data_IF_905684493365
#
_entry.id   IF_905684493365
#
_cell.length_a   1.000
_cell.length_b   1.000
_cell.length_c   1.000
_cell.angle_alpha   90.00
_cell.angle_beta   90.00
_cell.angle_gamma   90.00
#
_symmetry.space_group_name_H-M   'P 1'
#
loop_
_entity.id
_entity.type
_entity.pdbx_description
1 polymer ?
#
# COMPACT_ATOMS: atom_id res chain seq x y z
N UNK A 1 -31.27 0.36 -0.08
CA UNK A 1 -30.92 1.28 -1.31
C UNK A 1 -29.87 2.26 -1.19
N UNK A 2 -28.89 2.02 -0.82
CA UNK A 2 -27.60 3.12 -0.44
C UNK A 2 -27.64 4.19 -1.77
N UNK A 3 -28.76 5.22 -0.88
CA UNK A 3 -28.37 6.46 -1.73
C UNK A 3 -27.61 7.18 -1.71
N UNK A 4 -26.16 7.14 -2.25
CA UNK A 4 -25.30 7.63 -2.34
C UNK A 4 -25.81 9.02 -3.45
N UNK A 5 -25.01 10.29 -3.12
CA UNK A 5 -24.76 11.70 -3.33
C UNK A 5 -24.94 11.17 -4.73
N UNK A 6 -25.77 11.80 -6.41
CA UNK A 6 -25.46 11.65 -7.77
C UNK A 6 -24.22 12.43 -7.70
N UNK A 7 -23.27 12.12 -8.50
CA UNK A 7 -21.86 12.76 -8.99
C UNK A 7 -21.92 14.01 -9.28
N UNK A 8 -23.21 14.80 -10.13
CA UNK A 8 -23.71 16.04 -10.35
C UNK A 8 -23.92 16.98 -9.05
N UNK A 9 -24.77 15.85 -8.07
CA UNK A 9 -24.77 16.91 -7.20
C UNK A 9 -23.67 16.71 -6.22
N UNK A 10 -22.73 16.33 -6.38
CA UNK A 10 -21.52 16.29 -5.48
C UNK A 10 -20.46 17.29 -6.01
N UNK A 11 -20.58 17.56 -7.41
CA UNK A 11 -19.85 18.15 -7.75
C UNK A 11 -20.31 19.92 -8.06
N UNK A 12 -21.80 20.21 -7.61
CA UNK A 12 -22.69 21.16 -7.48
C UNK A 12 -21.93 21.70 -5.98
N UNK A 13 -21.98 21.09 -4.89
CA UNK A 13 -21.79 21.02 -3.28
C UNK A 13 -20.24 21.36 -3.07
N UNK A 14 -19.12 20.52 -4.38
CA UNK A 14 -17.94 21.19 -3.54
C UNK A 14 -17.21 21.96 -4.97
N UNK A 15 -18.15 22.45 -5.97
CA UNK A 15 -17.80 23.87 -6.83
C UNK A 15 -16.76 23.46 -7.53
N UNK A 16 -16.90 22.17 -8.05
CA UNK A 16 -16.19 21.41 -8.94
C UNK A 16 -16.67 20.49 -10.43
N UNK A 17 -16.24 20.55 -11.15
CA UNK A 17 -16.37 20.22 -12.33
C UNK A 17 -17.64 18.53 -12.29
N UNK A 18 -18.18 18.16 -12.94
CA UNK A 18 -18.35 16.89 -12.71
C UNK A 18 -17.76 15.70 -12.93
N UNK A 19 -16.82 15.95 -13.94
CA UNK A 19 -15.50 14.99 -14.51
C UNK A 19 -14.68 15.00 -13.93
N UNK A 20 -14.22 16.27 -12.83
CA UNK A 20 -13.22 16.34 -11.53
C UNK A 20 -13.69 15.55 -10.72
N UNK A 21 -15.16 15.26 -10.21
CA UNK A 21 -15.57 14.27 -9.40
C UNK A 21 -15.57 13.21 -9.85
N UNK A 22 -15.69 12.45 -11.09
CA UNK A 22 -15.55 11.17 -11.28
C UNK A 22 -14.25 11.00 -11.78
N UNK A 23 -13.10 12.12 -11.85
CA UNK A 23 -11.41 11.22 -11.84
C UNK A 23 -11.01 11.29 -9.99
N UNK A 24 -11.82 12.62 -9.25
CA UNK A 24 -11.75 11.78 -7.84
C UNK A 24 -11.43 10.67 -7.33
N UNK A 25 -13.15 10.25 -8.15
CA UNK A 25 -13.70 8.60 -7.27
C UNK A 25 -13.41 7.61 -8.13
N UNK A 26 -12.55 7.87 -8.84
CA UNK A 26 -11.56 7.15 -9.80
C UNK A 26 -10.46 6.53 -8.91
N UNK A 27 -9.64 7.79 -8.48
CA UNK A 27 -8.12 7.87 -7.56
C UNK A 27 -8.62 7.44 -6.07
N UNK A 28 -10.08 8.11 -5.86
CA UNK A 28 -10.17 7.69 -4.15
C UNK A 28 -11.34 6.64 -3.99
N UNK A 29 -11.26 5.44 -4.73
CA UNK A 29 -11.80 3.87 -3.98
C UNK A 29 -11.01 3.72 -2.97
N UNK A 30 -11.25 4.75 -1.69
CA UNK A 30 -10.50 4.40 -0.30
C UNK A 30 -11.86 3.09 0.20
N UNK A 31 -11.45 2.10 0.23
CA UNK A 31 -12.23 1.51 1.22
C UNK A 31 -12.44 2.07 2.75
N UNK A 32 -13.30 1.43 2.92
CA UNK A 32 -13.75 2.32 4.47
C UNK A 32 -12.76 2.15 5.76
N UNK A 33 -11.51 1.30 4.95
CA UNK A 33 -10.30 0.97 5.84
C UNK A 33 -9.38 2.16 5.85
N UNK A 34 -9.20 3.56 5.10
CA UNK A 34 -8.51 4.32 4.56
C UNK A 34 -7.63 3.67 3.60
N UNK A 35 -7.35 2.62 3.31
CA UNK A 35 -6.46 2.14 2.48
C UNK A 35 -6.36 2.80 0.95
N UNK A 36 -5.39 2.89 0.62
CA UNK A 36 -5.52 3.87 -1.20
C UNK A 36 -5.12 2.23 -1.98
N UNK A 37 -5.78 2.40 -2.83
CA UNK A 37 -5.01 1.57 -3.79
C UNK A 37 -4.08 1.96 -5.00
N UNK A 38 -3.40 1.07 -4.97
CA UNK A 38 -2.16 1.55 -5.61
C UNK A 38 -2.26 0.25 -7.12
N UNK A 39 -1.77 1.45 -8.23
CA UNK A 39 -1.86 -0.21 -9.50
C UNK A 39 -0.65 -0.66 -9.06
N UNK A 40 -0.80 -1.67 -9.62
CA UNK A 40 0.49 -2.97 -9.75
C UNK A 40 0.89 -2.92 -11.22
N UNK A 41 2.62 -3.26 -11.19
CA UNK A 41 2.97 -3.38 -12.60
C UNK A 41 4.02 -4.37 -12.25
N UNK A 42 3.98 -5.62 -13.32
CA UNK A 42 4.65 -7.04 -13.53
C UNK A 42 6.13 -6.35 -13.86
N UNK A 43 6.59 -6.88 -13.23
CA UNK A 43 8.22 -6.71 -13.99
C UNK A 43 8.93 -7.71 -14.40
N UNK A 44 9.76 -7.77 -14.78
CA UNK A 44 10.44 -8.68 -15.86
C UNK A 44 10.99 -10.30 -15.15
N UNK A 45 10.85 -10.09 -13.85
CA UNK A 45 10.75 -11.77 -12.86
C UNK A 45 9.55 -11.95 -12.74
N UNK A 46 8.02 -11.61 -13.51
CA UNK A 46 7.06 -11.98 -13.18
C UNK A 46 6.50 -11.39 -12.57
N UNK A 47 6.76 -11.15 -11.17
CA UNK A 47 6.15 -10.62 -10.13
C UNK A 47 5.60 -9.26 -10.29
N UNK A 48 4.47 -9.15 -9.51
CA UNK A 48 3.99 -7.59 -9.47
C UNK A 48 4.32 -6.80 -8.39
N UNK A 49 4.95 -5.66 -8.69
CA UNK A 49 5.24 -4.70 -7.49
C UNK A 49 3.97 -3.35 -7.76
N UNK A 50 3.95 -2.56 -6.54
CA UNK A 50 3.69 -1.32 -6.92
C UNK A 50 3.62 -0.19 -7.96
N UNK A 51 3.39 0.77 -8.46
CA UNK A 51 3.92 1.57 -9.80
C UNK A 51 4.26 2.76 -8.74
N UNK A 52 3.84 3.04 -7.65
CA UNK A 52 4.59 4.03 -7.05
C UNK A 52 5.06 3.58 -5.68
N UNK A 53 6.08 4.33 -4.95
CA UNK A 53 6.12 3.80 -3.29
C UNK A 53 4.85 4.11 -2.58
N UNK A 54 4.94 3.19 -1.54
CA UNK A 54 3.80 3.09 -1.14
C UNK A 54 4.31 2.95 0.38
N UNK A 55 3.71 3.05 1.41
CA UNK A 55 3.82 2.49 2.89
C UNK A 55 4.00 1.16 3.25
N UNK A 56 5.26 0.53 3.07
CA UNK A 56 5.70 -1.08 2.73
C UNK A 56 5.43 -1.34 4.79
N UNK A 57 5.30 -0.47 5.32
CA UNK A 57 5.11 -0.94 6.99
C UNK A 57 4.91 -2.01 7.08
N UNK A 58 3.13 -2.59 7.02
CA UNK A 58 3.24 -3.72 7.35
C UNK A 58 3.54 -5.08 6.63
N UNK A 59 4.06 -4.56 5.34
CA UNK A 59 4.80 -6.37 4.36
C UNK A 59 6.10 -6.17 5.35
N UNK A 60 6.95 -5.51 5.64
CA UNK A 60 8.07 -5.35 6.25
C UNK A 60 7.95 -5.79 7.58
N UNK A 61 7.00 -5.70 8.30
CA UNK A 61 6.86 -6.00 9.92
C UNK A 61 6.24 -7.97 10.03
N UNK A 62 5.50 -8.20 8.77
CA UNK A 62 5.36 -9.70 8.37
C UNK A 62 6.40 -10.17 8.08
N UNK A 63 7.71 -9.81 7.14
CA UNK A 63 8.73 -10.41 6.72
C UNK A 63 9.68 -10.42 7.97
N UNK A 64 9.75 -9.43 9.06
CA UNK A 64 10.80 -9.55 10.45
C UNK A 64 10.23 -10.58 11.55
N UNK A 65 8.76 -10.51 11.34
CA UNK A 65 8.08 -11.99 12.33
C UNK A 65 8.58 -13.43 11.39
N UNK A 66 8.26 -13.82 10.56
CA UNK A 66 8.66 -14.99 9.59
C UNK A 66 9.86 -15.12 9.80
N UNK A 67 10.88 -13.84 9.63
CA UNK A 67 12.23 -14.24 10.21
C UNK A 67 12.73 -14.85 11.65
N UNK A 68 12.16 -14.31 12.83
CA UNK A 68 12.05 -14.49 14.19
C UNK A 68 11.61 -15.81 14.30
N UNK A 69 11.02 -16.34 13.51
CA UNK A 69 10.00 -17.90 13.40
C UNK A 69 10.95 -18.84 12.40
N UNK A 70 12.18 -18.32 12.72
CA UNK A 70 13.35 -19.04 12.00
C UNK A 70 13.28 -19.37 10.65
N UNK A 71 12.53 -19.03 9.86
CA UNK A 71 12.41 -19.43 8.29
C UNK A 71 13.71 -18.73 7.19
N UNK A 72 13.94 -19.60 6.09
CA UNK A 72 14.87 -18.65 5.68
C UNK A 72 14.66 -17.84 4.79
N UNK A 73 15.47 -16.71 4.20
CA UNK A 73 15.26 -15.64 3.93
C UNK A 73 14.52 -16.04 2.44
N UNK A 74 14.65 -17.30 1.65
CA UNK A 74 13.93 -17.96 0.48
C UNK A 74 12.43 -17.93 0.70
N UNK A 75 12.60 -19.02 1.72
CA UNK A 75 10.76 -19.41 2.34
C UNK A 75 10.21 -17.71 2.65
N UNK A 76 10.39 -16.58 3.23
CA UNK A 76 9.90 -15.38 3.93
C UNK A 76 9.69 -14.76 2.52
N UNK A 77 10.82 -15.11 1.08
CA UNK A 77 10.48 -14.17 0.53
C UNK A 77 9.42 -14.68 -0.86
N UNK A 78 8.89 -15.90 -0.74
CA UNK A 78 7.78 -16.65 -1.25
C UNK A 78 6.79 -16.81 -0.86
N UNK A 79 6.68 -16.71 0.88
CA UNK A 79 5.42 -16.41 1.70
C UNK A 79 4.75 -14.97 1.78
N UNK A 80 5.58 -14.35 1.71
CA UNK A 80 5.17 -13.07 1.39
C UNK A 80 4.96 -12.54 -0.02
N UNK A 81 5.54 -13.13 -1.45
CA UNK A 81 5.23 -12.81 -2.85
C UNK A 81 6.16 -11.76 -3.01
N UNK A 82 7.07 -11.99 -2.21
CA UNK A 82 8.43 -10.62 -2.72
C UNK A 82 9.84 -11.19 -3.22
N UNK A 83 10.80 -10.57 -3.69
CA UNK A 83 12.05 -11.14 -4.08
C UNK A 83 12.68 -11.06 -3.08
N UNK A 84 13.96 -11.88 -2.77
CA UNK A 84 14.88 -12.04 -1.99
C UNK A 84 15.80 -11.04 -1.73
N UNK A 85 15.86 -10.13 -2.57
CA UNK A 85 16.82 -8.99 -2.32
C UNK A 85 15.74 -7.68 -1.58
N UNK A 86 14.50 -8.09 -1.70
CA UNK A 86 13.56 -6.98 -0.77
C UNK A 86 13.87 -7.67 0.94
N UNK A 87 13.73 -8.18 0.70
CA UNK A 87 13.98 -9.18 2.22
C UNK A 87 15.14 -8.69 2.68
N UNK A 88 16.31 -9.51 2.06
CA UNK A 88 17.41 -8.51 2.95
C UNK A 88 17.35 -7.29 2.72
N UNK A 89 16.82 -6.18 2.19
CA UNK A 89 16.85 -5.05 2.26
C UNK A 89 16.36 -4.38 3.26
N UNK A 90 14.98 -5.43 3.59
CA UNK A 90 13.87 -4.70 4.63
C UNK A 90 14.92 -5.43 6.37
N UNK A 91 15.69 -6.02 6.04
CA UNK A 91 16.67 -6.80 7.04
C UNK A 91 18.03 -5.83 7.45
N UNK A 92 18.23 -5.23 6.03
CA UNK A 92 19.36 -4.44 6.29
C UNK A 92 19.15 -2.57 6.85
N UNK A 93 17.88 -2.37 6.39
CA UNK A 93 17.29 -1.07 7.22
C UNK A 93 17.22 -1.40 8.68
N UNK A 94 17.62 -0.29 9.12
CA UNK A 94 17.79 -0.32 10.61
C UNK A 94 16.19 0.26 10.87
N UNK A 95 15.97 -0.25 11.92
CA UNK A 95 14.01 -0.81 12.12
C UNK A 95 13.59 0.77 13.11
N UNK A 96 14.84 2.07 13.03
CA UNK A 96 14.37 3.03 14.04
C UNK A 96 13.86 3.71 13.59
N UNK A 97 12.96 4.38 13.02
CA UNK A 97 12.26 5.50 13.54
C UNK A 97 10.82 5.31 13.93
N UNK A 98 11.06 5.00 14.71
CA UNK A 98 10.26 4.74 16.14
C UNK A 98 10.23 5.23 17.45
N UNK A 99 9.87 6.69 17.76
CA UNK A 99 9.99 7.32 19.12
C UNK A 99 10.70 7.54 19.92
N UNK A 100 11.27 8.00 19.59
CA UNK A 100 11.97 9.59 20.84
C UNK A 100 11.89 11.07 20.28
N UNK A 101 10.23 10.42 20.96
CA UNK A 101 9.77 11.85 21.48
C UNK A 101 9.33 11.71 22.65
N UNK A 102 9.77 11.85 23.97
CA UNK A 102 9.69 11.96 24.66
C UNK A 102 10.44 13.72 25.43
N UNK A 103 9.60 14.68 25.82
CA UNK A 103 9.61 15.37 26.73
C UNK A 103 9.06 15.29 27.51
#
# INVERSE_FOLDING_TARGET
MSGGMSIRAMATVLGVSPTTVQKYRAFDSTNSDASINVGTSRGRDGRLRPDRRFDTTHRDSIIKDLRAGGLSVRQVAEAVGCSVGTVHRVMSLPSDVSASTSL
#
